data_IF_987309754324
#
_entry.id   IF_987309754324
#
_cell.length_a   1.000
_cell.length_b   1.000
_cell.length_c   1.000
_cell.angle_alpha   90.00
_cell.angle_beta   90.00
_cell.angle_gamma   90.00
#
_symmetry.space_group_name_H-M   'P 1'
#
loop_
_entity.id
_entity.type
_entity.pdbx_description
1 polymer ?
#
# COMPACT_ATOMS: atom_id res chain seq x y z
N UNK A 1 1.76 19.99 -18.30
CA UNK A 1 2.98 20.61 -17.15
C UNK A 1 3.56 19.23 -16.25
N UNK A 2 4.34 18.76 -17.10
CA UNK A 2 4.89 17.39 -16.04
C UNK A 2 5.99 17.99 -15.52
N UNK A 3 5.81 17.47 -14.00
CA UNK A 3 7.42 17.58 -13.06
C UNK A 3 7.57 16.39 -13.07
N UNK A 4 8.71 16.41 -13.37
CA UNK A 4 9.83 15.49 -13.43
C UNK A 4 10.59 15.58 -12.37
N UNK A 5 10.79 15.26 -10.93
CA UNK A 5 11.26 15.40 -9.85
C UNK A 5 12.56 14.00 -10.49
N UNK A 6 13.90 14.64 -10.87
CA UNK A 6 15.14 13.23 -11.23
C UNK A 6 14.59 12.43 -10.44
N UNK A 7 15.22 11.26 -10.29
CA UNK A 7 15.29 10.11 -9.64
C UNK A 7 16.53 10.69 -8.17
N UNK A 8 16.06 10.82 -7.35
CA UNK A 8 17.15 11.07 -5.77
C UNK A 8 17.85 9.36 -5.47
N UNK A 9 18.74 9.69 -4.85
CA UNK A 9 19.29 8.23 -4.29
C UNK A 9 18.15 8.06 -3.45
N UNK A 10 18.23 6.01 -3.53
CA UNK A 10 17.40 5.28 -2.45
C UNK A 10 17.88 4.99 -1.42
N UNK A 11 17.32 4.87 -0.26
CA UNK A 11 17.65 4.48 0.71
C UNK A 11 16.93 3.51 1.60
N UNK A 12 17.04 2.27 2.44
CA UNK A 12 16.19 1.87 3.59
C UNK A 12 15.52 2.66 4.51
N UNK A 13 14.35 2.43 5.02
CA UNK A 13 14.37 3.05 6.22
C UNK A 13 13.87 2.17 6.75
N UNK A 14 13.86 0.71 6.42
CA UNK A 14 12.90 -0.17 7.45
C UNK A 14 12.47 -1.61 7.03
N UNK A 15 13.36 -2.65 7.40
CA UNK A 15 12.74 -4.18 7.15
C UNK A 15 11.31 -4.35 7.68
N UNK A 16 10.59 -5.12 6.83
CA UNK A 16 9.14 -5.03 7.09
C UNK A 16 8.65 -6.58 8.00
N UNK A 17 8.19 -6.24 8.71
CA UNK A 17 7.55 -7.55 9.43
C UNK A 17 5.85 -7.73 9.75
N UNK A 18 5.44 -8.83 9.72
CA UNK A 18 4.14 -8.89 10.24
C UNK A 18 4.19 -8.75 11.62
N UNK A 19 3.39 -8.52 12.17
CA UNK A 19 2.64 -8.37 13.47
C UNK A 19 1.77 -9.67 13.94
N UNK A 20 1.92 -10.45 14.40
CA UNK A 20 1.19 -11.63 14.31
C UNK A 20 0.48 -11.40 15.51
N UNK A 21 -1.07 -11.78 15.89
CA UNK A 21 -1.83 -11.49 16.50
C UNK A 21 -2.20 -13.14 17.05
N UNK A 22 -2.82 -13.14 18.52
CA UNK A 22 -3.14 -14.02 19.15
C UNK A 22 -3.61 -15.05 17.84
N UNK A 23 -2.67 -16.66 18.06
CA UNK A 23 -3.49 -17.36 17.00
C UNK A 23 -2.36 -17.39 15.98
N UNK A 24 -1.04 -16.55 15.90
CA UNK A 24 -0.26 -16.94 14.57
C UNK A 24 -1.18 -16.27 13.36
N UNK A 25 0.11 -16.71 12.14
CA UNK A 25 -0.12 -16.85 10.84
C UNK A 25 -2.08 -16.90 10.45
N UNK A 26 -2.28 -18.07 10.50
CA UNK A 26 -4.43 -18.56 10.35
C UNK A 26 -4.33 -17.26 10.57
N UNK A 27 -4.62 -16.49 11.90
CA UNK A 27 -5.51 -15.42 12.37
C UNK A 27 -5.15 -14.29 11.88
N UNK A 28 -3.85 -14.14 11.32
CA UNK A 28 -3.37 -13.15 10.46
C UNK A 28 -4.16 -12.97 9.12
N UNK A 29 -4.07 -14.14 8.72
CA UNK A 29 -4.66 -14.42 7.39
C UNK A 29 -6.14 -13.93 7.40
N UNK A 30 -6.56 -14.77 8.50
CA UNK A 30 -8.28 -14.14 8.72
C UNK A 30 -8.44 -12.74 8.49
N UNK A 31 -7.60 -11.76 9.65
CA UNK A 31 -7.90 -10.87 9.50
C UNK A 31 -7.50 -9.65 8.56
N UNK A 32 -6.54 -10.46 7.43
CA UNK A 32 -6.27 -9.80 6.63
C UNK A 32 -7.34 -9.34 4.99
N UNK A 33 -8.27 -11.08 5.23
CA UNK A 33 -8.92 -11.45 4.28
C UNK A 33 -10.45 -10.34 4.44
N UNK A 34 -10.84 -9.66 5.90
CA UNK A 34 -11.31 -8.29 5.97
C UNK A 34 -10.68 -6.90 6.16
N UNK A 35 -9.45 -6.81 5.70
CA UNK A 35 -8.65 -5.64 5.08
C UNK A 35 -7.88 -5.27 6.72
N UNK A 36 -7.89 -6.07 7.26
CA UNK A 36 -6.90 -5.75 8.55
C UNK A 36 -5.57 -5.96 8.20
N UNK A 37 -4.29 -5.25 8.37
CA UNK A 37 -3.09 -5.13 8.53
C UNK A 37 -2.56 -5.01 9.52
N UNK A 38 -1.73 -5.25 10.32
CA UNK A 38 -0.85 -4.95 11.38
C UNK A 38 0.85 -4.97 10.94
N UNK A 39 1.85 -4.82 11.30
CA UNK A 39 3.06 -5.34 10.74
C UNK A 39 4.02 -3.85 11.33
N UNK A 40 5.36 -4.12 11.21
CA UNK A 40 6.45 -3.05 12.49
C UNK A 40 7.58 -3.09 11.12
N UNK A 41 8.21 -1.69 10.73
CA UNK A 41 9.14 -1.23 10.37
C UNK A 41 10.43 -1.27 11.16
N UNK A 42 11.44 -2.50 11.22
CA UNK A 42 12.65 -2.53 11.89
C UNK A 42 13.47 -1.99 11.49
N UNK A 43 14.40 -0.97 12.04
CA UNK A 43 15.75 -0.23 11.94
C UNK A 43 16.60 -0.79 10.48
N UNK A 44 16.96 -2.33 11.71
CA UNK A 44 17.86 -3.41 10.98
C UNK A 44 16.87 -4.61 10.58
N UNK A 45 17.85 -5.86 9.90
CA UNK A 45 17.52 -7.37 9.54
C UNK A 45 17.39 -7.89 11.06
N UNK A 46 18.07 -7.57 12.05
CA UNK A 46 18.19 -7.88 13.27
C UNK A 46 16.82 -7.46 14.37
N UNK A 47 16.21 -7.22 13.96
CA UNK A 47 15.01 -6.52 15.07
C UNK A 47 15.45 -5.23 16.09
N UNK A 48 16.84 -4.82 15.82
CA UNK A 48 17.02 -3.89 17.46
C UNK A 48 16.43 -2.92 17.54
N UNK A 49 15.96 -2.68 16.29
CA UNK A 49 15.30 -0.83 16.70
C UNK A 49 13.74 -1.38 16.27
N UNK A 50 12.26 -0.60 16.39
CA UNK A 50 11.37 -0.16 16.01
C UNK A 50 11.39 0.98 15.15
N UNK A 51 11.12 1.37 14.30
CA UNK A 51 11.02 2.23 13.58
C UNK A 51 9.69 3.30 13.16
N UNK A 52 8.60 2.20 13.20
CA UNK A 52 7.51 2.56 12.61
C UNK A 52 6.43 0.93 12.80
N UNK A 53 5.20 1.38 13.27
CA UNK A 53 4.57 0.26 13.64
C UNK A 53 3.16 0.44 12.75
N UNK A 54 2.60 -0.10 12.11
CA UNK A 54 1.52 0.33 11.66
C UNK A 54 0.42 -0.71 12.13
N UNK A 55 -0.91 -0.31 12.64
CA UNK A 55 -1.79 -0.93 13.35
C UNK A 55 -3.42 -0.76 12.34
N UNK A 56 -3.81 -1.59 12.84
CA UNK A 56 -5.53 -1.36 12.01
C UNK A 56 -6.65 -0.85 13.29
N UNK A 57 -6.82 0.84 13.19
CA UNK A 57 -7.58 1.28 13.91
C UNK A 57 -9.58 0.39 13.48
N UNK A 58 -9.94 0.16 12.74
CA UNK A 58 -10.86 0.21 11.77
C UNK A 58 -10.60 -0.82 10.64
N UNK A 59 -12.11 -1.94 10.31
CA UNK A 59 -12.07 -2.17 9.45
C UNK A 59 -13.92 -2.58 9.18
N UNK A 60 -14.50 -1.74 8.31
CA UNK A 60 -16.00 -1.63 8.30
C UNK A 60 -16.39 -1.53 7.02
N UNK A 61 -17.81 -2.33 6.65
CA UNK A 61 -17.91 -2.34 4.65
C UNK A 61 -16.69 -1.38 3.95
N UNK A 62 -15.83 -2.17 3.84
CA UNK A 62 -14.96 -1.97 2.91
C UNK A 62 -13.85 -0.37 3.04
N UNK A 63 -14.47 0.10 4.01
CA UNK A 63 -13.32 1.08 4.92
C UNK A 63 -12.44 0.38 5.63
N UNK A 64 -10.99 0.87 5.06
CA UNK A 64 -10.31 0.29 6.56
C UNK A 64 -9.09 1.59 7.23
N UNK A 65 -9.30 1.72 8.61
CA UNK A 65 -8.48 2.97 8.89
C UNK A 65 -7.54 2.35 9.23
N UNK A 66 -5.70 3.28 9.37
CA UNK A 66 -4.86 2.20 10.12
C UNK A 66 -4.27 3.60 10.29
N UNK A 67 -3.28 3.44 11.46
CA UNK A 67 -2.42 4.05 12.38
C UNK A 67 -0.65 4.10 12.00
N UNK A 68 0.06 4.84 11.28
CA UNK A 68 1.15 4.87 11.43
C UNK A 68 1.60 5.43 12.93
N UNK A 69 2.24 4.13 13.81
CA UNK A 69 2.95 4.99 15.42
C UNK A 69 4.41 4.79 15.32
N UNK A 70 5.06 5.71 15.64
CA UNK A 70 6.47 6.17 15.24
C UNK A 70 7.17 4.65 16.44
N UNK A 71 8.28 5.24 16.98
CA UNK A 71 8.85 4.33 17.70
C UNK A 71 8.52 4.26 18.87
N UNK A 72 8.00 5.50 19.52
CA UNK A 72 7.73 5.52 21.25
C UNK A 72 6.27 5.50 21.27
N UNK A 73 5.54 5.45 19.88
CA UNK A 73 4.15 5.24 19.85
C UNK A 73 3.42 6.96 19.52
N UNK A 74 3.80 7.36 19.05
CA UNK A 74 3.57 8.80 18.46
C UNK A 74 2.85 8.57 17.17
N UNK A 75 1.49 8.91 17.04
CA UNK A 75 0.66 9.60 15.53
C UNK A 75 1.74 10.11 14.90
N UNK A 76 2.47 9.03 13.87
CA UNK A 76 2.77 9.96 12.57
C UNK A 76 1.76 10.30 11.65
N UNK A 77 1.18 9.25 11.35
CA UNK A 77 0.19 9.48 10.13
C UNK A 77 -0.95 8.49 10.57
N UNK A 78 -2.32 9.23 9.24
CA UNK A 78 -3.59 8.11 9.83
C UNK A 78 -4.06 8.21 8.12
N UNK A 79 -3.81 7.01 7.97
CA UNK A 79 -4.20 6.52 6.47
C UNK A 79 -5.79 5.52 6.05
N UNK A 80 -6.51 6.30 5.26
CA UNK A 80 -8.39 5.35 5.43
C UNK A 80 -7.35 4.59 3.80
N UNK A 81 -8.10 3.80 3.52
CA UNK A 81 -8.48 3.05 2.33
C UNK A 81 -10.03 2.45 2.73
N UNK A 82 -10.35 3.34 1.31
CA UNK A 82 -11.78 3.15 0.79
C UNK A 82 -11.86 2.12 -0.43
N UNK A 83 -12.57 1.11 -0.28
CA UNK A 83 -12.73 -0.04 -1.67
C UNK A 83 -13.22 0.61 -2.41
N UNK A 84 -12.10 0.38 -3.72
CA UNK A 84 -13.74 0.94 -5.14
C UNK A 84 -15.04 0.61 -5.25
N UNK A 85 -16.46 1.20 -5.64
CA UNK A 85 -17.46 1.21 -5.46
C UNK A 85 -18.31 1.66 -4.42
N UNK A 86 -17.53 1.73 -3.65
CA UNK A 86 -17.95 2.44 -2.45
C UNK A 86 -18.46 3.82 -2.28
N UNK A 87 -17.62 4.60 -2.52
CA UNK A 87 -17.69 6.13 -2.95
C UNK A 87 -17.45 6.65 -4.15
N UNK A 88 -17.06 5.45 -5.38
CA UNK A 88 -16.04 6.13 -6.18
C UNK A 88 -16.11 4.77 -7.42
N UNK A 89 -15.81 5.28 -8.27
CA UNK A 89 -15.53 4.02 -9.55
C UNK A 89 -13.46 3.24 -8.72
N UNK A 90 -13.00 3.64 -7.87
CA UNK A 90 -11.88 3.49 -7.61
C UNK A 90 -11.44 2.97 -6.34
N UNK A 91 -10.63 2.62 -5.95
CA UNK A 91 -9.82 2.40 -4.77
C UNK A 91 -9.26 3.86 -3.93
N UNK A 92 -9.74 4.74 -3.35
CA UNK A 92 -8.84 5.61 -2.42
C UNK A 92 -8.12 5.69 -1.29
N UNK A 93 -7.10 6.42 -1.25
CA UNK A 93 -6.12 6.25 -0.25
C UNK A 93 -6.08 7.71 0.21
N UNK A 94 -6.70 8.01 1.43
CA UNK A 94 -6.30 9.07 2.32
C UNK A 94 -5.54 9.22 2.96
N UNK A 95 -4.24 9.70 3.19
CA UNK A 95 -3.03 9.87 4.04
C UNK A 95 -3.28 11.68 4.89
N UNK A 96 -3.61 11.29 6.30
CA UNK A 96 -4.05 12.63 7.25
C UNK A 96 -2.68 12.50 8.18
N UNK A 97 -2.47 13.35 8.31
CA UNK A 97 -1.24 13.76 9.14
C UNK A 97 -1.38 15.23 10.54
N UNK A 98 -0.73 14.93 11.83
CA UNK A 98 -1.20 15.85 12.30
C UNK A 98 -0.83 16.94 11.95
N UNK A 99 -1.50 18.42 12.19
CA UNK A 99 -1.39 19.93 11.66
C UNK A 99 -1.15 19.90 10.14
N UNK A 100 -1.24 19.03 9.31
CA UNK A 100 -1.37 19.30 8.04
C UNK A 100 -2.59 18.92 6.59
N UNK A 101 -2.85 18.98 6.01
CA UNK A 101 -3.69 18.97 4.91
C UNK A 101 -3.49 17.39 4.21
N UNK A 102 -5.23 16.89 4.61
CA UNK A 102 -5.38 15.29 4.04
C UNK A 102 -4.75 15.33 1.95
N UNK A 103 -3.88 14.09 1.60
CA UNK A 103 -3.37 14.14 0.58
C UNK A 103 -4.13 12.93 0.67
N UNK A 104 -4.91 12.79 -1.04
CA UNK A 104 -5.67 11.72 -1.32
C UNK A 104 -5.23 11.17 -2.51
N UNK A 105 -5.14 9.95 -2.83
CA UNK A 105 -4.93 9.60 -4.16
C UNK A 105 -5.52 7.77 -4.54
N UNK A 106 -6.04 7.88 -5.58
CA UNK A 106 -6.61 7.18 -5.96
C UNK A 106 -5.85 6.15 -7.11
N UNK A 107 -6.18 4.61 -7.02
CA UNK A 107 -5.67 3.71 -7.66
C UNK A 107 -5.72 3.39 -9.06
N UNK A 108 -4.71 3.48 -10.23
CA UNK A 108 -4.79 3.58 -11.44
C UNK A 108 -5.22 4.61 -12.19
N UNK A 109 -5.30 5.06 -13.04
CA UNK A 109 -5.97 6.03 -13.72
C UNK A 109 -6.63 5.26 -14.62
N UNK A 110 -8.47 6.27 -14.67
CA UNK A 110 -9.26 5.69 -14.88
C UNK A 110 -9.09 5.17 -16.54
N UNK A 111 -8.43 6.05 -17.51
CA UNK A 111 -8.23 5.49 -19.17
C UNK A 111 -7.91 4.09 -19.20
N UNK A 112 -6.56 3.58 -18.44
CA UNK A 112 -6.30 2.47 -18.08
C UNK A 112 -6.72 1.48 -17.45
N UNK A 113 -7.98 1.84 -17.04
CA UNK A 113 -9.17 0.63 -16.20
C UNK A 113 -9.91 0.87 -17.29
N UNK A 114 -10.33 1.38 -17.97
CA UNK A 114 -11.11 1.59 -19.47
C UNK A 114 -10.32 0.04 -19.97
N UNK A 115 -8.87 0.60 -20.97
CA UNK A 115 -8.28 -0.34 -21.45
C UNK A 115 -7.81 -1.92 -20.99
N UNK A 116 -7.65 -1.85 -19.60
CA UNK A 116 -7.73 -3.14 -18.70
C UNK A 116 -9.23 -4.14 -18.93
N UNK A 117 -10.46 -3.23 -18.85
CA UNK A 117 -11.74 -3.95 -18.90
C UNK A 117 -12.00 -4.18 -20.25
N UNK A 118 -11.26 -4.09 -21.49
CA UNK A 118 -10.89 -4.23 -22.66
C UNK A 118 -10.64 -5.67 -23.11
N UNK A 119 -9.51 -6.33 -22.28
CA UNK A 119 -9.13 -6.68 -22.28
C UNK A 119 -9.36 -8.16 -21.34
N UNK A 120 -10.10 -7.72 -20.07
CA UNK A 120 -10.89 -8.74 -19.33
C UNK A 120 -11.05 -9.72 -19.34
N UNK A 121 -11.74 -9.88 -20.97
CA UNK A 121 -12.53 -11.62 -21.28
C UNK A 121 -11.31 -12.36 -21.83
N UNK A 122 -10.04 -12.37 -21.78
CA UNK A 122 -9.04 -12.72 -21.99
C UNK A 122 -8.29 -12.83 -20.58
N UNK A 123 -8.76 -12.67 -19.51
CA UNK A 123 -8.37 -12.97 -18.45
C UNK A 123 -8.36 -14.55 -17.66
N UNK A 124 -9.43 -15.02 -18.18
CA UNK A 124 -9.80 -16.30 -18.15
C UNK A 124 -8.86 -17.42 -18.57
N UNK A 125 -8.49 -17.04 -20.13
CA UNK A 125 -7.75 -17.75 -20.48
C UNK A 125 -6.22 -18.00 -19.85
N UNK A 126 -5.82 -16.28 -19.98
CA UNK A 126 -4.59 -16.06 -19.18
C UNK A 126 -4.39 -17.06 -17.68
N UNK A 127 -5.45 -17.04 -16.99
CA UNK A 127 -5.64 -17.65 -15.79
C UNK A 127 -5.03 -18.94 -15.84
N UNK A 128 -6.15 -19.90 -16.88
CA UNK A 128 -5.63 -21.31 -17.00
C UNK A 128 -4.52 -21.78 -17.68
N UNK A 129 -3.93 -20.69 -18.64
CA UNK A 129 -2.61 -20.63 -18.94
C UNK A 129 -1.72 -20.45 -17.89
N UNK A 130 -1.69 -19.81 -16.73
CA UNK A 130 -0.59 -19.60 -15.33
C UNK A 130 -0.50 -20.40 -14.46
N UNK A 131 -2.22 -21.33 -14.74
CA UNK A 131 -2.58 -22.47 -13.84
C UNK A 131 -2.09 -23.84 -13.91
N UNK A 132 -1.67 -24.05 -15.75
CA UNK A 132 -1.23 -24.82 -15.88
C UNK A 132 0.41 -25.16 -16.80
N UNK A 133 0.97 -23.73 -16.71
CA UNK A 133 2.00 -23.17 -16.88
C UNK A 133 2.89 -23.66 -15.92
N UNK A 134 2.73 -23.57 -14.66
CA UNK A 134 3.36 -23.65 -13.35
C UNK A 134 4.05 -22.22 -13.23
N UNK A 135 3.29 -21.26 -13.55
CA UNK A 135 4.17 -20.06 -12.65
C UNK A 135 3.79 -18.65 -13.37
N UNK A 136 2.72 -18.33 -14.46
CA UNK A 136 2.60 -17.17 -14.69
C UNK A 136 1.77 -16.25 -14.09
N UNK A 137 2.24 -15.32 -13.71
CA UNK A 137 1.37 -13.77 -12.93
C UNK A 137 0.55 -13.42 -13.61
N UNK A 138 -0.78 -12.91 -12.75
CA UNK A 138 -1.94 -12.60 -13.73
C UNK A 138 -1.44 -11.03 -13.61
N UNK A 139 -1.69 -10.57 -15.38
CA UNK A 139 -1.60 -9.17 -15.79
C UNK A 139 -2.32 -8.43 -14.35
N UNK A 140 -1.58 -7.34 -14.29
CA UNK A 140 -1.52 -6.29 -12.70
C UNK A 140 -2.92 -5.25 -13.36
N UNK A 141 -3.81 -5.31 -12.64
CA UNK A 141 -4.58 -3.32 -12.89
C UNK A 141 -3.84 -2.41 -12.30
N UNK A 142 -4.07 -1.48 -12.90
CA UNK A 142 -3.07 -0.10 -13.36
C UNK A 142 -2.87 0.31 -11.84
N UNK A 143 -1.42 0.44 -11.15
CA UNK A 143 -1.26 0.29 -10.41
C UNK A 143 -0.79 1.67 -9.82
N UNK A 144 -0.30 2.19 -10.37
CA UNK A 144 -0.01 3.98 -9.83
C UNK A 144 -0.93 5.09 -8.96
N UNK A 145 -0.71 5.14 -7.84
CA UNK A 145 -1.02 6.15 -7.37
C UNK A 145 -0.45 7.24 -6.87
N UNK A 146 -1.37 8.66 -6.68
CA UNK A 146 -0.51 10.01 -6.98
C UNK A 146 -1.83 10.52 -5.30
N UNK A 147 -0.79 10.78 -4.86
CA UNK A 147 -1.56 11.43 -3.76
C UNK A 147 -1.19 13.47 -3.74
N UNK A 148 -2.49 13.74 -3.49
CA UNK A 148 -2.86 15.17 -3.80
C UNK A 148 -3.37 15.85 -2.19
N UNK A 149 -2.07 16.87 -2.11
CA UNK A 149 -2.98 17.66 -1.28
C UNK A 149 -2.17 19.16 -1.01
N UNK A 150 -3.35 19.98 -0.39
CA UNK A 150 -2.47 21.72 -0.64
C UNK A 150 -2.01 22.47 -1.59
N UNK A 151 -2.49 21.37 -2.91
CA UNK A 151 -1.78 22.07 -3.90
C UNK A 151 -0.88 21.23 -4.91
N UNK A 152 -0.20 20.50 -3.66
CA UNK A 152 0.99 19.41 -3.99
C UNK A 152 0.63 18.27 -4.65
N UNK A 153 1.94 17.23 -5.14
CA UNK A 153 2.21 16.19 -5.16
C UNK A 153 2.69 15.46 -4.08
N UNK A 154 2.55 15.14 -2.88
CA UNK A 154 3.35 14.64 -1.72
C UNK A 154 3.72 13.22 -1.83
N UNK A 155 2.82 12.60 -2.67
CA UNK A 155 3.00 11.17 -2.78
C UNK A 155 3.14 10.26 -4.29
N UNK A 156 3.93 9.97 -4.88
CA UNK A 156 3.87 8.74 -5.81
C UNK A 156 4.56 7.71 -5.64
N UNK A 157 3.07 6.52 -5.57
CA UNK A 157 3.30 5.26 -6.03
C UNK A 157 3.13 4.35 -7.27
N UNK A 158 4.41 4.33 -7.69
CA UNK A 158 4.20 3.22 -9.31
C UNK A 158 4.18 1.59 -9.03
N UNK A 159 3.45 1.05 -9.46
CA UNK A 159 3.82 -0.43 -9.31
C UNK A 159 4.84 -0.99 -10.07
N UNK A 160 5.16 -0.56 -11.09
CA UNK A 160 6.35 -1.39 -11.73
C UNK A 160 7.77 -0.66 -11.29
N UNK A 161 7.55 -0.39 -10.12
CA UNK A 161 9.21 0.10 -9.05
C UNK A 161 8.72 -0.75 -7.63
N UNK A 162 9.74 -0.93 -6.70
CA UNK A 162 9.72 -1.04 -5.15
C UNK A 162 9.56 0.15 -4.89
N UNK A 163 9.26 1.75 -5.55
CA UNK A 163 9.52 2.78 -5.09
C UNK A 163 8.87 3.60 -4.71
N UNK A 164 8.53 4.58 -3.94
CA UNK A 164 7.82 5.33 -3.64
C UNK A 164 8.91 6.80 -3.93
N UNK A 165 7.80 7.92 -4.88
CA UNK A 165 8.79 9.23 -4.25
C UNK A 165 7.87 9.44 -3.57
N UNK A 166 8.86 10.06 -2.43
CA UNK A 166 8.35 11.15 -1.46
C UNK A 166 8.99 12.42 -2.07
N UNK A 167 8.13 13.54 -1.67
CA UNK A 167 8.35 14.96 -2.72
C UNK A 167 9.25 14.98 -0.58
N UNK A 168 10.12 15.26 -0.70
CA UNK A 168 11.32 15.66 1.04
C UNK A 168 10.36 16.42 2.09
N UNK A 169 9.47 18.05 1.36
CA UNK A 169 9.03 18.52 2.32
C UNK A 169 7.63 18.01 2.58
N UNK A 170 7.18 16.71 2.56
CA UNK A 170 5.75 16.53 2.99
C UNK A 170 5.57 15.03 3.77
N UNK A 171 6.82 14.34 3.84
CA UNK A 171 7.03 13.37 4.86
C UNK A 171 7.81 12.98 5.71
N UNK A 172 7.64 12.37 6.99
CA UNK A 172 8.66 11.55 7.60
C UNK A 172 9.11 10.64 7.50
N UNK A 173 10.34 9.77 6.31
CA UNK A 173 10.53 9.14 5.79
C UNK A 173 9.68 7.98 6.60
N UNK A 174 9.64 7.68 8.12
CA UNK A 174 9.00 6.41 8.07
C UNK A 174 7.50 6.32 8.14
N UNK A 175 6.67 7.61 8.08
CA UNK A 175 5.59 7.18 7.07
C UNK A 175 5.55 6.94 5.92
N UNK A 176 6.30 7.37 4.94
CA UNK A 176 6.34 7.08 3.58
C UNK A 176 6.63 5.46 3.46
N UNK A 177 7.49 4.94 4.25
CA UNK A 177 7.85 3.53 4.15
C UNK A 177 6.71 2.99 4.28
N UNK A 178 5.79 3.31 5.81
CA UNK A 178 4.85 2.21 6.06
C UNK A 178 3.98 2.37 4.77
N UNK A 179 3.43 3.92 4.47
CA UNK A 179 2.44 4.07 3.39
C UNK A 179 2.84 3.06 1.93
N UNK A 180 3.86 2.78 1.99
CA UNK A 180 4.29 1.81 0.78
C UNK A 180 4.10 0.39 1.33
N UNK A 181 4.74 -0.10 2.67
CA UNK A 181 4.20 -1.36 2.90
C UNK A 181 3.14 -1.94 2.63
N UNK A 182 2.48 -0.74 3.57
CA UNK A 182 0.33 -0.99 3.28
C UNK A 182 0.03 -0.92 1.87
N UNK A 183 0.19 -0.42 1.03
CA UNK A 183 -0.25 -0.48 -0.39
C UNK A 183 0.17 -1.89 -0.67
N UNK A 184 1.12 -1.83 -0.50
CA UNK A 184 1.83 -3.18 -0.90
C UNK A 184 1.57 -4.30 -0.10
N UNK A 185 0.88 -4.20 0.39
CA UNK A 185 0.27 -5.42 1.65
C UNK A 185 -0.95 -6.23 0.61
N UNK A 186 -1.14 -4.80 -0.14
CA UNK A 186 -3.27 -4.81 -1.28
C UNK A 186 -2.19 -4.90 -2.57
N UNK A 187 -1.72 -5.25 -3.12
CA UNK A 187 -0.86 -5.63 -4.36
C UNK A 187 -1.03 -6.99 -4.71
N UNK A 188 -2.13 -7.31 -5.81
CA UNK A 188 -2.96 -8.74 -6.32
C UNK A 188 -3.21 -9.66 -5.06
N UNK A 189 -3.45 -10.85 -5.55
CA UNK A 189 -4.01 -12.27 -5.19
C UNK A 189 -2.19 -12.70 -4.47
N UNK A 190 -1.35 -12.95 -5.42
CA UNK A 190 -0.32 -13.61 -5.61
C UNK A 190 0.92 -12.84 -5.02
N UNK A 191 1.16 -11.64 -5.02
CA UNK A 191 2.85 -10.79 -4.54
C UNK A 191 2.62 -9.69 -3.41
N UNK A 192 1.60 -9.87 -2.51
CA UNK A 192 1.44 -9.05 -1.74
C UNK A 192 2.65 -9.49 -0.71
N UNK A 193 3.27 -8.84 -0.30
CA UNK A 193 4.63 -9.41 0.73
C UNK A 193 4.02 -9.81 1.76
N UNK A 194 2.90 -9.71 2.50
CA UNK A 194 2.53 -10.12 4.04
C UNK A 194 1.93 -11.06 3.90
N UNK A 195 1.65 -11.94 2.48
CA UNK A 195 0.52 -13.18 2.18
C UNK A 195 1.33 -14.67 2.49
N UNK A 196 3.15 -14.91 1.93
CA UNK A 196 3.81 -15.42 2.24
C UNK A 196 3.77 -16.75 3.80
N UNK A 197 3.83 -17.35 3.72
CA UNK A 197 3.95 -18.60 4.66
C UNK A 197 5.29 -18.45 4.97
N UNK A 198 5.45 -18.27 6.23
CA UNK A 198 6.64 -18.08 7.50
C UNK A 198 6.07 -19.29 8.43
#
# INVERSE_FOLDING_TARGET
>A
MSLFVKPGPSWTVGHVERELPPGGVPAYLAARGSGARSFVLWADEYRGARVATVVTASCAKGVSVYQVLGAQGELLCTVVREKAFRRGLRTRWTVSRPGAPDAVGYKGRIVWWCVWWLFSPLLPLLFVAAVLGGGGDLPRGPGRIIWRGGGRVPLEFKAHGNQVHLEEAFLDPRSGAAVLALVRSFDGMLNAWDRGQI
#
